data_IF_742665951329
#
_entry.id   IF_742665951329
#
_cell.length_a   1.000
_cell.length_b   1.000
_cell.length_c   1.000
_cell.angle_alpha   90.00
_cell.angle_beta   90.00
_cell.angle_gamma   90.00
#
_symmetry.space_group_name_H-M   'P 1'
#
loop_
_entity.id
_entity.type
_entity.pdbx_description
1 polymer ?
#
# COMPACT_ATOMS: atom_id res chain seq x y z
N UNK A 1 32.49 -13.63 -6.36
CA UNK A 1 31.59 -13.22 -7.29
C UNK A 1 30.49 -12.35 -6.66
N UNK A 2 30.87 -10.83 -7.12
CA UNK A 2 30.42 -9.71 -6.95
C UNK A 2 28.92 -9.55 -6.35
N UNK A 3 28.29 -9.64 -5.31
CA UNK A 3 27.41 -10.09 -5.27
C UNK A 3 25.90 -8.84 -6.08
N UNK A 4 25.91 -8.74 -7.33
CA UNK A 4 24.99 -8.50 -8.01
C UNK A 4 23.73 -7.61 -7.29
N UNK A 5 23.55 -6.15 -6.81
CA UNK A 5 22.30 -5.83 -5.99
C UNK A 5 20.82 -5.92 -7.12
N UNK A 6 20.24 -6.97 -6.42
CA UNK A 6 18.92 -6.82 -6.91
C UNK A 6 18.08 -5.96 -6.96
N UNK A 7 17.71 -4.92 -8.20
CA UNK A 7 16.91 -3.88 -7.74
C UNK A 7 15.25 -4.30 -7.92
N UNK A 8 15.04 -3.43 -7.00
CA UNK A 8 13.45 -3.62 -6.24
C UNK A 8 12.68 -2.61 -6.36
N UNK A 9 11.50 -2.75 -7.29
CA UNK A 9 10.38 -1.97 -7.66
C UNK A 9 9.24 -2.74 -6.76
N UNK A 10 8.41 -1.52 -5.61
CA UNK A 10 7.66 -2.21 -4.81
C UNK A 10 6.39 -1.35 -5.30
N UNK A 11 5.03 -1.64 -5.54
CA UNK A 11 3.86 -0.82 -6.37
C UNK A 11 2.86 -1.30 -5.45
N UNK A 12 2.55 -0.04 -4.63
CA UNK A 12 1.59 -0.21 -3.68
C UNK A 12 -0.02 0.05 -4.36
N UNK A 13 -0.86 -0.22 -3.68
CA UNK A 13 -2.13 0.35 -4.07
C UNK A 13 -2.70 0.56 -2.66
N UNK A 14 -2.88 2.02 -2.51
CA UNK A 14 -3.83 2.19 -1.11
C UNK A 14 -5.12 3.01 -1.10
N UNK A 15 -5.57 3.61 -0.16
CA UNK A 15 -6.54 4.57 0.61
C UNK A 15 -6.04 5.54 0.73
N UNK A 16 -6.93 7.14 0.81
CA UNK A 16 -5.98 8.14 0.76
C UNK A 16 -4.93 8.17 2.37
N UNK A 17 -5.73 7.86 3.35
CA UNK A 17 -5.30 7.76 4.53
C UNK A 17 -5.43 6.46 5.53
N UNK A 18 -4.37 6.52 6.62
CA UNK A 18 -2.92 7.06 6.52
C UNK A 18 -2.71 6.92 5.19
N UNK A 19 -1.35 7.95 5.25
CA UNK A 19 -0.48 8.05 4.24
C UNK A 19 0.36 6.70 4.01
N UNK A 20 1.27 6.44 3.01
CA UNK A 20 2.02 5.16 3.33
C UNK A 20 3.35 5.79 3.74
N UNK A 21 3.82 4.54 5.02
CA UNK A 21 5.04 4.75 5.57
C UNK A 21 6.17 3.35 5.72
N UNK A 22 7.07 3.77 5.19
CA UNK A 22 7.76 4.97 4.78
C UNK A 22 7.14 5.72 3.40
N UNK A 23 6.77 6.68 2.96
CA UNK A 23 6.29 7.61 1.89
C UNK A 23 7.23 6.56 0.46
N UNK A 24 6.43 6.32 -0.34
CA UNK A 24 6.57 6.28 -1.90
C UNK A 24 7.29 7.48 -2.62
N UNK A 25 8.65 7.05 -3.13
CA UNK A 25 9.54 8.18 -3.86
C UNK A 25 8.36 8.44 -5.31
N UNK A 26 7.34 7.80 -5.91
CA UNK A 26 6.57 7.91 -6.65
C UNK A 26 4.97 8.43 -6.16
N UNK A 27 4.07 8.97 -6.26
CA UNK A 27 3.04 8.92 -5.88
C UNK A 27 1.37 9.83 -6.80
N UNK A 28 0.44 8.43 -6.79
CA UNK A 28 -0.54 8.94 -7.93
C UNK A 28 -1.85 8.75 -7.44
N UNK A 29 -2.41 9.93 -7.60
CA UNK A 29 -3.69 10.16 -7.07
C UNK A 29 -5.00 9.51 -8.39
N UNK A 30 -5.91 8.30 -8.18
CA UNK A 30 -6.40 8.08 -9.15
C UNK A 30 -8.30 8.32 -8.74
N UNK A 31 -8.32 9.07 -7.98
CA UNK A 31 -9.62 9.72 -7.50
C UNK A 31 -9.93 10.23 -8.94
N UNK A 32 -9.34 11.13 -9.18
CA UNK A 32 -10.10 11.39 -11.00
C UNK A 32 -10.69 10.66 -11.77
N UNK A 33 -10.59 9.14 -11.57
CA UNK A 33 -10.46 8.08 -12.79
C UNK A 33 -11.88 8.19 -11.97
N UNK A 34 -13.22 7.40 -13.42
CA UNK A 34 -14.16 7.28 -13.31
C UNK A 34 -14.19 5.79 -12.28
N UNK A 35 -15.26 6.13 -11.00
CA UNK A 35 -15.68 4.72 -10.52
C UNK A 35 -16.29 3.41 -11.12
N UNK A 36 -16.10 2.35 -11.16
CA UNK A 36 -16.43 1.23 -11.63
C UNK A 36 -18.12 0.79 -10.93
N UNK A 37 -19.02 0.36 -11.99
CA UNK A 37 -20.49 0.28 -11.69
C UNK A 37 -20.76 -0.30 -10.68
N UNK A 38 -21.69 0.19 -9.54
CA UNK A 38 -21.95 0.14 -7.88
C UNK A 38 -22.02 -1.32 -7.94
N UNK A 39 -22.79 -2.17 -8.77
CA UNK A 39 -23.00 -3.27 -9.25
C UNK A 39 -21.48 -4.31 -8.83
N UNK A 40 -20.69 -4.09 -9.47
CA UNK A 40 -19.14 -4.92 -9.37
C UNK A 40 -18.69 -4.36 -8.17
N UNK A 41 -18.51 -3.29 -7.89
CA UNK A 41 -17.73 -2.61 -7.11
C UNK A 41 -18.58 -3.26 -5.03
N UNK A 42 -19.77 -3.77 -5.20
CA UNK A 42 -20.29 -4.47 -3.67
C UNK A 42 -19.44 -6.05 -4.05
N UNK A 43 -19.52 -6.77 -5.21
CA UNK A 43 -19.42 -7.29 -5.38
C UNK A 43 -17.90 -8.12 -5.20
N UNK A 44 -16.95 -7.25 -5.92
CA UNK A 44 -15.34 -7.48 -6.22
C UNK A 44 -14.10 -6.26 -5.48
N UNK A 45 -13.33 -6.48 -6.03
CA UNK A 45 -12.09 -5.49 -5.67
C UNK A 45 -11.60 -5.72 -6.92
N UNK A 46 -10.71 -4.47 -6.70
CA UNK A 46 -9.75 -3.95 -8.34
C UNK A 46 -9.24 -5.23 -9.06
N UNK A 47 -8.83 -6.69 -8.20
CA UNK A 47 -7.99 -7.95 -8.75
C UNK A 47 -8.83 -8.53 -9.53
N UNK A 48 -10.42 -8.41 -9.79
CA UNK A 48 -11.16 -8.92 -10.06
C UNK A 48 -11.26 -8.66 -11.21
N UNK A 49 -11.16 -9.13 -12.77
CA UNK A 49 -11.40 -9.70 -14.46
C UNK A 49 -12.19 -8.20 -14.68
N UNK A 50 -13.72 -8.49 -14.44
CA UNK A 50 -14.50 -7.55 -14.84
C UNK A 50 -14.25 -5.98 -13.82
N UNK A 51 -13.87 -5.74 -12.94
CA UNK A 51 -13.51 -4.34 -11.86
C UNK A 51 -12.33 -4.00 -13.51
N UNK A 52 -11.21 -4.87 -13.29
CA UNK A 52 -9.88 -4.04 -14.24
C UNK A 52 -10.32 -3.95 -16.08
N UNK A 53 -11.35 -4.61 -16.53
CA UNK A 53 -12.34 -4.64 -18.23
C UNK A 53 -12.65 -3.40 -18.36
N UNK A 54 -13.51 -3.18 -17.18
CA UNK A 54 -14.11 -1.95 -16.75
C UNK A 54 -13.24 -0.60 -16.90
N UNK A 55 -12.56 -0.83 -16.38
CA UNK A 55 -11.34 0.73 -15.97
C UNK A 55 -10.23 0.29 -17.32
N UNK A 56 -10.49 -0.34 -17.97
CA UNK A 56 -9.14 -0.46 -19.21
C UNK A 56 -10.75 0.06 -20.63
N UNK A 57 -11.68 0.03 -19.98
CA UNK A 57 -12.49 0.51 -21.45
C UNK A 57 -12.58 2.08 -21.26
N UNK A 58 -11.70 2.59 -19.95
CA UNK A 58 -11.97 4.05 -20.08
C UNK A 58 -10.93 4.96 -20.25
N UNK A 59 -10.25 5.49 -21.14
CA UNK A 59 -9.34 6.45 -21.94
C UNK A 59 -8.51 7.07 -20.69
N UNK A 60 -8.95 7.68 -20.24
CA UNK A 60 -8.35 8.33 -18.63
C UNK A 60 -7.72 7.15 -18.21
N UNK A 61 -8.30 5.99 -18.13
CA UNK A 61 -7.07 4.95 -16.98
C UNK A 61 -6.18 4.73 -17.98
N UNK A 62 -6.44 4.43 -18.84
CA UNK A 62 -5.07 4.20 -19.87
C UNK A 62 -4.25 4.88 -20.31
N UNK A 63 -4.59 6.62 -20.37
CA UNK A 63 -3.47 7.13 -20.59
C UNK A 63 -3.18 7.62 -19.74
N UNK A 64 -3.75 7.70 -18.35
CA UNK A 64 -2.79 7.77 -16.83
C UNK A 64 -1.95 6.67 -16.57
N UNK A 65 -2.35 5.02 -17.13
CA UNK A 65 -1.76 3.90 -16.82
C UNK A 65 -0.23 4.68 -17.74
N UNK A 66 -0.43 4.44 -19.19
CA UNK A 66 0.34 4.52 -19.66
C UNK A 66 1.90 5.96 -19.56
N UNK A 67 1.28 7.09 -18.89
CA UNK A 67 2.03 7.88 -18.19
C UNK A 67 3.28 7.44 -16.82
N UNK A 68 2.19 6.68 -16.34
CA UNK A 68 3.15 5.99 -14.95
C UNK A 68 3.86 5.34 -15.44
N UNK A 69 3.70 4.18 -16.22
CA UNK A 69 4.61 3.73 -16.74
C UNK A 69 5.75 4.27 -17.00
N UNK A 70 5.86 4.93 -18.03
CA UNK A 70 6.47 5.93 -18.26
C UNK A 70 7.48 6.35 -17.24
N UNK A 71 6.99 7.75 -16.79
CA UNK A 71 7.36 7.82 -14.85
C UNK A 71 8.04 7.10 -14.19
N UNK A 72 7.81 6.06 -14.16
CA UNK A 72 8.56 4.61 -13.40
C UNK A 72 9.75 4.03 -14.32
N UNK A 73 9.74 3.79 -15.61
CA UNK A 73 10.92 3.64 -16.42
C UNK A 73 12.07 4.29 -15.74
N UNK A 74 11.87 6.20 -16.29
CA UNK A 74 12.40 7.29 -15.59
C UNK A 74 13.24 7.04 -14.39
N UNK A 75 12.55 6.77 -13.48
CA UNK A 75 13.03 6.46 -11.89
C UNK A 75 13.91 5.30 -11.83
N UNK A 76 13.59 4.40 -12.31
CA UNK A 76 14.43 3.18 -12.55
C UNK A 76 15.98 3.58 -13.01
N UNK A 77 15.56 4.14 -14.19
CA UNK A 77 17.39 4.43 -14.80
C UNK A 77 18.00 5.21 -14.01
N UNK A 78 17.01 6.06 -13.37
CA UNK A 78 18.03 7.56 -12.21
C UNK A 78 18.44 6.69 -10.97
N UNK A 79 17.77 5.45 -10.59
CA UNK A 79 18.19 4.89 -9.57
C UNK A 79 19.67 4.11 -9.37
N UNK A 80 19.46 3.48 -10.70
CA UNK A 80 20.76 2.99 -10.90
C UNK A 80 21.66 3.54 -11.09
N UNK A 81 21.75 4.43 -11.78
CA UNK A 81 22.42 5.58 -12.18
C UNK A 81 23.12 6.27 -11.28
N UNK A 82 22.23 6.86 -10.06
CA UNK A 82 22.74 7.12 -8.71
C UNK A 82 23.60 6.40 -7.97
N UNK A 83 23.24 4.91 -8.14
CA UNK A 83 23.60 3.53 -7.35
C UNK A 83 25.23 3.24 -7.99
N UNK A 84 25.32 3.12 -9.35
CA UNK A 84 26.66 3.18 -10.05
C UNK A 84 27.63 4.16 -9.70
N UNK A 85 27.11 5.65 -9.37
CA UNK A 85 28.20 6.53 -9.05
C UNK A 85 28.42 6.84 -7.71
N UNK A 86 28.05 6.26 -6.93
CA UNK A 86 27.97 6.12 -5.05
C UNK A 86 28.86 5.15 -5.27
N UNK A 87 28.87 3.87 -5.68
CA UNK A 87 29.95 2.86 -5.58
C UNK A 87 31.11 3.32 -6.11
N UNK A 88 31.54 4.07 -7.30
CA UNK A 88 32.83 4.49 -8.07
C UNK A 88 33.62 5.72 -6.48
N UNK A 89 33.04 6.14 -5.64
CA UNK A 89 33.42 7.02 -4.91
C UNK A 89 34.21 6.72 -3.68
N UNK A 90 33.41 5.21 -3.40
CA UNK A 90 34.20 4.77 -2.12
C UNK A 90 35.16 3.85 -2.28
N UNK A 91 35.46 3.95 -3.25
CA UNK A 91 36.90 2.80 -4.05
C UNK A 91 38.44 3.17 -3.51
N UNK A 92 38.02 5.09 -3.52
CA UNK A 92 39.23 5.44 -2.64
C UNK A 92 39.36 6.15 -1.53
N UNK A 93 40.03 4.80 -0.63
CA UNK A 93 40.31 4.91 0.87
C UNK A 93 41.69 5.31 0.91
N UNK A 94 42.26 6.42 1.62
CA UNK A 94 43.75 6.82 2.17
C UNK A 94 43.38 6.14 2.96
N UNK A 95 44.97 5.27 3.51
CA UNK A 95 45.34 4.63 4.52
C UNK A 95 45.33 5.65 5.55
N UNK A 96 44.99 5.85 6.77
CA UNK A 96 45.36 6.22 7.71
C UNK A 96 45.47 5.48 9.00
N UNK A 97 46.05 5.65 9.68
CA UNK A 97 46.37 5.08 10.66
C UNK A 97 45.56 4.34 11.91
N UNK A 98 45.57 3.13 12.88
CA UNK A 98 44.97 2.74 14.25
C UNK A 98 45.10 3.70 15.20
N UNK A 99 44.18 3.76 16.04
CA UNK A 99 44.87 3.87 17.42
C UNK A 99 43.62 3.23 18.07
N UNK A 100 43.56 1.99 19.15
CA UNK A 100 43.11 1.41 19.84
C UNK A 100 43.37 2.40 21.10
N UNK A 101 41.31 2.60 21.95
CA UNK A 101 41.13 2.09 23.13
C UNK A 101 40.42 1.72 24.03
N UNK A 102 39.96 0.85 24.85
CA UNK A 102 38.91 0.28 25.27
C UNK A 102 38.20 1.49 26.44
N UNK A 103 37.00 0.97 26.99
CA UNK A 103 36.22 0.17 27.58
C UNK A 103 35.10 -0.29 28.29
N UNK A 104 34.02 -1.06 28.44
CA UNK A 104 33.65 -1.62 29.60
C UNK A 104 32.04 -1.17 29.79
N UNK A 105 31.17 -1.95 29.24
CA UNK A 105 29.90 -2.27 30.21
C UNK A 105 29.26 -1.63 30.72
N UNK A 106 27.90 -1.43 30.86
CA UNK A 106 26.58 -1.42 31.88
C UNK A 106 25.46 -2.27 31.32
N UNK A 107 24.84 -3.37 32.47
CA UNK A 107 23.96 -3.70 32.21
C UNK A 107 22.81 -3.81 32.99
N UNK A 108 21.53 -3.76 33.06
CA UNK A 108 20.26 -3.96 33.46
C UNK A 108 19.05 -4.02 32.23
N UNK A 109 18.39 -4.86 32.55
CA UNK A 109 17.12 -4.78 32.13
C UNK A 109 15.68 -4.36 32.78
N UNK A 110 14.23 -3.83 32.00
CA UNK A 110 13.37 -4.83 32.26
C UNK A 110 12.09 -4.21 31.41
N UNK A 111 11.90 -5.06 30.45
CA UNK A 111 10.32 -5.31 29.70
C UNK A 111 9.20 -4.04 29.76
N UNK A 112 8.59 -4.12 28.58
CA UNK A 112 7.14 -4.07 28.05
C UNK A 112 6.74 -4.04 27.19
N UNK A 113 5.74 -4.61 26.48
CA UNK A 113 5.83 -5.51 25.13
C UNK A 113 4.78 -4.47 23.60
N UNK A 114 5.16 -5.10 22.82
CA UNK A 114 4.28 -4.77 21.48
C UNK A 114 4.64 -3.80 20.32
N UNK A 115 4.35 -4.33 19.31
CA UNK A 115 4.33 -4.46 17.95
C UNK A 115 5.67 -4.39 16.87
N UNK A 116 6.51 -5.61 16.76
CA UNK A 116 7.68 -5.50 15.93
C UNK A 116 6.53 -5.05 14.61
N UNK A 117 6.60 -3.63 13.99
CA UNK A 117 6.83 -3.36 13.19
C UNK A 117 7.98 -4.03 12.17
N UNK A 118 8.59 -4.98 12.04
CA UNK A 118 9.91 -4.86 11.03
C UNK A 118 9.88 -3.85 10.32
N UNK A 119 10.90 -3.20 10.60
CA UNK A 119 10.97 -1.82 10.05
C UNK A 119 12.37 -2.48 8.91
N UNK A 120 12.00 -2.96 7.27
CA UNK A 120 12.73 -3.13 6.56
C UNK A 120 13.67 -2.21 6.30
N UNK A 121 14.49 -1.97 7.40
CA UNK A 121 15.90 -0.80 6.98
C UNK A 121 16.44 -1.35 5.52
N UNK A 122 15.83 -1.12 4.48
CA UNK A 122 16.59 -1.82 3.58
C UNK A 122 18.21 -1.81 3.81
N UNK A 123 19.11 -2.31 3.50
CA UNK A 123 20.64 -2.65 3.15
C UNK A 123 21.17 -1.45 2.66
N UNK A 124 21.68 -0.81 3.02
CA UNK A 124 22.40 0.46 2.55
C UNK A 124 22.91 0.12 0.95
N UNK A 125 22.85 -0.95 0.47
CA UNK A 125 23.34 -1.94 -0.73
C UNK A 125 22.19 -1.65 -1.59
N UNK A 126 21.26 -1.93 -1.15
CA UNK A 126 19.30 -2.54 -1.78
C UNK A 126 19.27 -0.86 -2.87
N UNK A 127 19.03 -1.43 -4.12
CA UNK A 127 18.46 -0.49 -5.29
C UNK A 127 16.83 -0.30 -5.28
N UNK A 128 16.09 0.47 -4.03
CA UNK A 128 14.50 0.26 -4.42
C UNK A 128 14.17 1.21 -4.82
N UNK A 129 13.27 1.41 -5.67
CA UNK A 129 11.64 2.22 -5.85
C UNK A 129 10.69 1.85 -5.25
N UNK A 130 9.82 2.99 -4.41
CA UNK A 130 8.08 2.48 -4.10
C UNK A 130 7.64 3.17 -5.15
N UNK A 131 6.40 3.16 -5.33
CA UNK A 131 5.29 3.67 -6.04
C UNK A 131 4.01 3.59 -5.45
N UNK A 132 3.32 4.77 -4.90
CA UNK A 132 2.31 4.79 -4.62
C UNK A 132 1.19 4.87 -5.35
N UNK A 133 0.47 4.08 -5.55
CA UNK A 133 -1.05 4.38 -6.14
C UNK A 133 -2.42 4.61 -5.21
N UNK A 134 -2.87 5.19 -5.26
CA UNK A 134 -3.81 5.87 -4.28
C UNK A 134 -5.29 5.79 -4.46
N UNK A 135 -6.49 5.41 -4.18
CA UNK A 135 -7.65 6.10 -4.31
C UNK A 135 -8.73 6.76 -3.32
N UNK A 136 -10.07 6.77 -3.04
CA UNK A 136 -10.76 6.87 -1.91
C UNK A 136 -10.09 5.45 -0.44
N UNK A 137 -10.41 4.48 -0.67
CA UNK A 137 -10.36 3.61 -0.05
C UNK A 137 -9.56 2.51 -0.03
N UNK A 138 -8.68 2.33 -1.34
CA UNK A 138 -7.62 1.41 -1.76
C UNK A 138 -8.38 0.21 -2.25
N UNK A 139 -9.23 -0.10 -2.46
CA UNK A 139 -10.11 -1.00 -3.05
C UNK A 139 -10.69 -1.87 -4.60
N UNK A 140 -10.33 -0.49 -5.00
CA UNK A 140 -10.99 -0.78 -6.70
C UNK A 140 -9.98 -0.24 -7.55
N UNK A 141 -10.13 1.66 -7.66
CA UNK A 141 -9.37 1.96 -9.17
C UNK A 141 -7.73 1.38 -8.53
N UNK A 142 -7.16 1.83 -7.46
CA UNK A 142 -6.03 1.76 -6.99
C UNK A 142 -4.88 0.41 -7.10
N UNK A 143 -5.89 -0.52 -6.60
CA UNK A 143 -5.64 -2.32 -6.83
C UNK A 143 -5.78 -2.56 -8.32
N UNK A 144 -6.62 -2.17 -8.71
CA UNK A 144 -6.75 -2.54 -10.82
C UNK A 144 -5.57 -1.61 -11.41
N UNK A 145 -5.42 -0.55 -11.23
CA UNK A 145 -4.39 0.04 -11.69
C UNK A 145 -2.91 -0.30 -11.30
N UNK A 146 -2.67 -0.82 -9.60
CA UNK A 146 -1.38 -1.98 -9.68
C UNK A 146 -1.29 -3.04 -10.24
N UNK A 147 -2.77 -3.82 -10.39
CA UNK A 147 -2.68 -5.20 -10.98
C UNK A 147 -2.61 -5.34 -12.87
N UNK A 148 -2.49 -3.63 -13.46
CA UNK A 148 -2.26 -3.63 -14.49
C UNK A 148 -0.28 -2.94 -14.85
N UNK A 149 -0.19 -2.03 -13.53
CA UNK A 149 1.15 -2.12 -14.05
C UNK A 149 2.50 -3.32 -13.71
N UNK A 150 2.04 -3.67 -12.27
CA UNK A 150 2.58 -5.39 -12.45
C UNK A 150 2.68 -5.79 -13.67
N UNK A 151 1.29 -6.09 -14.58
CA UNK A 151 1.96 -6.89 -15.73
C UNK A 151 2.82 -6.62 -16.81
N UNK A 152 3.08 -5.23 -16.75
CA UNK A 152 4.14 -4.09 -18.01
C UNK A 152 5.51 -4.66 -18.08
N UNK A 153 5.76 -4.93 -19.15
CA UNK A 153 7.35 -5.55 -19.54
C UNK A 153 8.53 -4.79 -18.71
N UNK A 154 8.23 -4.96 -17.75
CA UNK A 154 9.74 -3.89 -16.36
C UNK A 154 10.93 -4.54 -17.57
N UNK A 155 11.86 -3.77 -16.95
CA UNK A 155 13.63 -4.38 -17.12
C UNK A 155 13.74 -5.71 -16.17
N UNK A 156 14.36 -7.16 -17.29
CA UNK A 156 14.25 -8.29 -16.14
C UNK A 156 15.19 -8.37 -15.05
N UNK A 157 16.09 -7.16 -14.96
CA UNK A 157 16.98 -6.71 -14.01
C UNK A 157 16.25 -6.19 -12.60
N UNK A 158 15.18 -5.66 -12.74
CA UNK A 158 14.13 -5.55 -11.72
C UNK A 158 13.70 -6.55 -11.10
N UNK A 159 13.33 -6.76 -9.58
CA UNK A 159 12.50 -7.67 -8.87
C UNK A 159 10.96 -6.59 -8.81
N UNK A 160 10.09 -7.17 -9.06
CA UNK A 160 8.50 -6.30 -8.64
C UNK A 160 7.86 -6.78 -7.85
N UNK A 161 7.48 -6.12 -6.86
CA UNK A 161 6.63 -6.54 -5.65
C UNK A 161 5.28 -6.16 -5.63
N UNK A 162 4.01 -6.52 -5.56
CA UNK A 162 3.13 -5.70 -5.41
C UNK A 162 1.82 -6.01 -4.11
N UNK A 163 2.01 -4.60 -3.53
CA UNK A 163 1.38 -4.33 -2.28
C UNK A 163 -0.09 -4.04 -2.54
N UNK A 164 -1.05 -4.64 -1.88
CA UNK A 164 -2.54 -3.83 -1.32
C UNK A 164 -2.96 -3.70 -0.29
N UNK A 165 -2.62 -2.86 0.39
CA UNK A 165 -2.92 -2.29 1.81
C UNK A 165 -4.11 -2.51 2.25
N UNK A 166 -5.03 -1.93 1.88
CA UNK A 166 -6.15 -2.23 2.73
C UNK A 166 -6.96 -3.28 2.19
N UNK A 167 -6.82 -4.16 1.39
CA UNK A 167 -7.24 -5.82 1.29
C UNK A 167 -7.28 -6.39 2.15
N UNK A 168 -7.91 -7.18 2.33
CA UNK A 168 -8.03 -7.71 3.49
C UNK A 168 -8.80 -7.61 5.04
N UNK A 169 -8.69 -6.02 5.35
CA UNK A 169 -9.50 -5.35 6.32
C UNK A 169 -10.61 -5.40 6.16
N UNK A 170 -11.29 -6.03 7.47
CA UNK A 170 -12.61 -6.33 7.34
C UNK A 170 -13.47 -4.87 7.55
N UNK A 171 -14.05 -4.32 6.51
CA UNK A 171 -14.77 -3.04 6.28
C UNK A 171 -15.42 -2.96 7.86
N UNK A 172 -15.73 -1.32 8.94
CA UNK A 172 -15.91 -1.63 10.01
C UNK A 172 -17.40 -1.52 9.50
N UNK A 173 -17.79 -1.92 8.58
CA UNK A 173 -19.43 -2.26 7.70
C UNK A 173 -20.33 -2.94 8.91
N UNK A 174 -19.98 -3.22 10.10
CA UNK A 174 -20.49 -3.69 11.18
C UNK A 174 -21.35 -2.05 11.84
N UNK A 175 -21.08 -1.55 11.68
CA UNK A 175 -21.80 -0.33 12.33
C UNK A 175 -23.03 0.06 11.67
N UNK A 176 -22.82 0.64 10.67
CA UNK A 176 -24.04 0.69 9.68
C UNK A 176 -25.15 -0.69 9.67
N UNK A 177 -24.52 -1.72 9.55
CA UNK A 177 -25.36 -2.73 9.83
C UNK A 177 -25.94 -2.80 10.68
N UNK A 178 -25.50 -2.65 12.11
CA UNK A 178 -25.76 -2.42 13.51
C UNK A 178 -27.20 -1.25 13.86
N UNK A 179 -26.57 -0.31 13.31
CA UNK A 179 -27.38 1.02 13.09
C UNK A 179 -28.53 0.23 12.44
N UNK A 180 -28.94 0.04 11.22
CA UNK A 180 -30.20 -0.40 10.61
C UNK A 180 -30.84 -1.66 11.47
N UNK A 181 -29.96 -2.22 12.30
CA UNK A 181 -30.67 -3.34 12.66
C UNK A 181 -31.05 -2.55 14.29
N UNK A 182 -30.59 -2.00 14.51
CA UNK A 182 -30.89 -1.17 15.82
C UNK A 182 -32.58 -0.26 15.51
N UNK A 183 -32.31 0.37 14.18
CA UNK A 183 -33.34 0.91 13.66
C UNK A 183 -34.78 0.10 13.64
N UNK A 184 -34.81 -1.20 12.97
CA UNK A 184 -35.50 -2.27 12.94
C UNK A 184 -35.99 -2.81 14.45
N UNK A 185 -35.00 -2.97 15.34
CA UNK A 185 -35.55 -3.06 16.21
C UNK A 185 -36.66 -2.32 17.30
N UNK A 186 -36.26 -0.85 17.12
CA UNK A 186 -36.83 0.16 17.79
C UNK A 186 -38.41 0.20 16.90
N UNK A 187 -38.32 0.01 15.73
CA UNK A 187 -39.29 0.24 14.75
C UNK A 187 -40.61 -1.16 15.26
N UNK A 188 -39.92 -1.98 15.52
CA UNK A 188 -40.88 -3.33 15.88
C UNK A 188 -41.35 -3.15 17.50
N UNK A 189 -40.66 -2.71 18.28
CA UNK A 189 -40.88 -2.60 19.69
C UNK A 189 -42.20 -1.45 19.26
N UNK A 190 -42.51 -0.26 19.02
CA UNK A 190 -42.96 0.85 18.67
C UNK A 190 -44.75 -0.04 18.20
N UNK A 191 -44.64 -1.03 17.41
CA UNK A 191 -45.76 -1.54 16.50
C UNK A 191 -46.62 -2.84 17.54
N UNK A 192 -45.41 -3.43 18.51
CA UNK A 192 -46.22 -4.81 19.62
C UNK A 192 -46.71 -3.67 20.71
N UNK A 193 -47.69 -2.81 20.56
CA UNK A 193 -48.12 -1.71 21.92
C UNK A 193 -48.43 -3.17 23.27
N UNK A 194 -47.38 -2.60 24.35
CA UNK A 194 -47.31 -3.46 25.17
C UNK A 194 -48.58 -2.71 26.29
N UNK A 195 -49.34 -3.25 26.36
CA UNK A 195 -50.76 -3.13 27.02
C UNK A 195 -51.09 -4.09 27.58
N UNK A 196 -50.24 -4.01 28.86
CA UNK A 196 -50.25 -5.16 29.87
C UNK A 196 -50.17 -4.15 31.40
N UNK A 197 -51.08 -3.45 31.65
CA UNK A 197 -51.40 -2.69 32.71
C UNK A 197 -52.71 -2.18 32.76
N UNK A 198 -53.81 -3.27 33.20
CA UNK A 198 -55.12 -2.19 33.50
C UNK A 198 -55.57 -3.48 33.99
N UNK A 199 -55.78 -4.22 35.28
CA UNK A 199 -57.10 -4.85 36.41
C UNK A 199 -56.46 -5.35 37.64
N UNK A 200 -55.97 -4.46 38.22
CA UNK A 200 -55.97 -5.21 39.68
C UNK A 200 -57.25 -4.28 40.55
N UNK A 201 -58.52 -5.19 40.58
CA UNK A 201 -58.99 -4.78 41.45
C UNK A 201 -59.75 -6.08 42.24
#
# INVERSE_FOLDING_TARGET
MSDLVQPILIIYSHGRSPPLDPPPELKYDLRSISNPPKALRDVSDGRSKPIREHLLSEPKFVTKLEAVERDIREAMESKIAEFTSKSKDEGAVPVEEQKDDHNEAQHIDVEDAESESEDIQGSENEVLLRVGCNCALGHHRSVAFVCELAQRPWPKAWHVEVVHRDLGTKRSGGARARQKASWKDRAKRRDTGDNSNLYDD
#
